data_IF_133969848474
#
_entry.id   IF_133969848474
#
_cell.length_a   1.000
_cell.length_b   1.000
_cell.length_c   1.000
_cell.angle_alpha   90.00
_cell.angle_beta   90.00
_cell.angle_gamma   90.00
#
_symmetry.space_group_name_H-M   'P 1'
#
loop_
_entity.id
_entity.type
_entity.pdbx_description
1 polymer ?
#
# COMPACT_ATOMS: atom_id res chain seq x y z
N UNK A 1 13.08 -9.80 -1.23
CA UNK A 1 13.26 -10.14 -0.65
C UNK A 1 13.71 -9.23 0.41
N UNK A 2 13.78 -9.40 1.61
CA UNK A 2 13.90 -8.44 2.37
C UNK A 2 15.48 -9.47 3.00
N UNK A 3 16.48 -8.59 2.62
CA UNK A 3 17.93 -9.21 2.73
C UNK A 3 18.42 -8.96 4.43
N UNK A 4 17.37 -8.78 5.15
CA UNK A 4 18.11 -8.20 6.61
C UNK A 4 16.52 -8.42 7.40
N UNK A 5 16.44 -8.68 8.94
CA UNK A 5 15.74 -9.12 9.53
C UNK A 5 15.53 -7.52 10.28
N UNK A 6 14.00 -7.30 10.42
CA UNK A 6 13.67 -6.09 11.75
C UNK A 6 14.82 -5.54 12.66
N UNK A 7 15.41 -6.33 13.38
CA UNK A 7 16.45 -6.76 14.38
C UNK A 7 17.79 -5.93 13.96
N UNK A 8 17.78 -6.41 12.80
CA UNK A 8 19.40 -6.44 11.92
C UNK A 8 19.37 -4.96 11.23
N UNK A 9 18.04 -4.68 10.85
CA UNK A 9 17.67 -3.04 10.33
C UNK A 9 17.78 -2.27 11.77
N UNK A 10 17.07 -2.31 12.60
CA UNK A 10 17.01 -1.29 13.65
C UNK A 10 18.76 -1.19 14.36
N UNK A 11 19.55 -2.56 14.20
CA UNK A 11 20.88 -2.40 14.58
C UNK A 11 21.76 -1.47 13.62
N UNK A 12 21.58 -1.70 12.73
CA UNK A 12 22.29 -1.28 11.75
C UNK A 12 22.06 0.15 11.07
N UNK A 13 20.57 0.71 11.30
CA UNK A 13 20.16 1.78 11.71
C UNK A 13 20.68 2.71 12.34
N UNK A 14 20.65 2.22 13.81
CA UNK A 14 21.38 2.91 15.00
C UNK A 14 22.81 2.93 14.53
N UNK A 15 23.46 2.21 14.42
CA UNK A 15 24.99 2.26 14.07
C UNK A 15 25.89 3.31 13.10
N UNK A 16 24.85 3.35 12.22
CA UNK A 16 24.69 4.65 10.72
C UNK A 16 24.22 5.51 11.04
N UNK A 17 23.41 5.94 11.94
CA UNK A 17 22.85 7.39 12.61
C UNK A 17 23.72 7.70 13.91
N UNK A 18 24.09 6.88 14.44
CA UNK A 18 25.58 7.39 15.68
C UNK A 18 26.62 7.77 15.24
N UNK A 19 27.02 7.11 13.73
CA UNK A 19 28.40 7.69 13.05
C UNK A 19 27.70 9.30 12.18
N UNK A 20 26.67 9.43 11.94
CA UNK A 20 26.52 10.60 11.49
C UNK A 20 26.05 12.13 12.64
N UNK A 21 26.55 11.42 14.10
CA UNK A 21 26.05 12.38 15.19
C UNK A 21 25.22 12.20 16.00
N UNK A 22 24.27 11.50 15.51
CA UNK A 22 22.61 11.63 16.45
C UNK A 22 22.35 10.09 16.78
N UNK A 23 22.21 9.06 17.40
CA UNK A 23 21.77 7.88 17.58
C UNK A 23 20.38 7.83 17.26
N UNK A 24 19.51 7.42 16.61
CA UNK A 24 18.11 7.23 16.13
C UNK A 24 18.21 5.62 16.13
N UNK A 25 17.00 5.25 16.42
CA UNK A 25 16.43 3.86 16.97
C UNK A 25 15.79 3.31 15.46
N UNK A 26 16.26 2.36 14.40
CA UNK A 26 15.52 2.06 13.10
C UNK A 26 13.70 1.53 13.48
N UNK A 27 13.48 1.01 14.58
CA UNK A 27 12.26 0.64 15.10
C UNK A 27 11.30 1.81 15.40
N UNK A 28 11.49 2.63 15.93
CA UNK A 28 11.27 3.79 15.37
C UNK A 28 10.33 4.57 14.64
N UNK A 29 11.73 4.82 13.61
CA UNK A 29 11.87 5.14 11.98
C UNK A 29 10.26 4.49 11.51
N UNK A 30 10.69 3.25 11.67
CA UNK A 30 9.40 2.22 10.84
C UNK A 30 8.17 2.32 11.70
N UNK A 31 8.23 2.92 12.69
CA UNK A 31 7.15 2.94 13.29
C UNK A 31 6.17 3.99 12.56
N UNK A 32 6.81 5.56 12.56
CA UNK A 32 6.78 6.47 12.19
C UNK A 32 6.38 6.36 10.35
N UNK A 33 6.59 5.46 9.90
CA UNK A 33 6.01 4.81 8.50
C UNK A 33 5.21 3.82 8.43
N UNK A 34 5.10 4.24 9.57
CA UNK A 34 3.24 2.97 9.74
C UNK A 34 1.86 3.87 9.33
N UNK A 35 2.27 5.69 9.11
CA UNK A 35 0.77 6.05 8.97
C UNK A 35 -0.32 5.89 8.75
N UNK A 36 -1.26 6.67 9.38
CA UNK A 36 -2.68 6.83 10.11
C UNK A 36 -3.84 6.58 8.69
N UNK A 37 -4.71 5.69 9.29
CA UNK A 37 -5.74 5.07 8.38
C UNK A 37 -6.46 6.83 8.35
N UNK A 38 -7.18 6.76 6.79
CA UNK A 38 -8.04 7.95 6.85
C UNK A 38 -9.69 7.69 6.18
N UNK A 39 -9.96 7.95 7.43
CA UNK A 39 -11.78 7.84 7.27
C UNK A 39 -12.59 7.91 5.91
N UNK A 40 -11.91 8.58 5.41
CA UNK A 40 -12.27 9.43 4.13
C UNK A 40 -11.96 8.47 2.97
N UNK A 41 -11.22 7.41 2.89
CA UNK A 41 -10.71 6.74 1.96
C UNK A 41 -11.11 5.39 2.17
N UNK A 42 -11.34 5.02 3.69
CA UNK A 42 -12.23 3.68 4.18
C UNK A 42 -13.57 3.47 3.21
N UNK A 43 -14.19 5.02 3.57
CA UNK A 43 -15.50 4.75 2.99
C UNK A 43 -15.50 4.98 1.26
N UNK A 44 -13.99 5.45 0.92
CA UNK A 44 -14.37 5.54 -0.72
C UNK A 44 -14.28 4.01 -1.38
N UNK A 45 -13.37 3.08 -0.26
CA UNK A 45 -13.86 1.67 -0.68
C UNK A 45 -14.80 0.56 -0.66
N UNK A 46 -15.51 1.27 0.71
CA UNK A 46 -16.53 0.59 0.93
C UNK A 46 -18.14 1.13 -0.33
N UNK A 47 -17.91 2.26 -0.57
CA UNK A 47 -18.67 3.23 -1.63
C UNK A 47 -18.56 2.13 -3.19
N UNK A 48 -17.59 1.75 -3.21
CA UNK A 48 -16.80 1.53 -4.49
C UNK A 48 -17.32 0.00 -4.54
N UNK A 49 -16.74 -0.76 -3.36
CA UNK A 49 -17.80 -2.47 -3.36
C UNK A 49 -19.03 -2.16 -3.49
N UNK A 50 -19.68 -1.45 -3.16
CA UNK A 50 -21.53 -1.24 -3.25
C UNK A 50 -21.83 -0.79 -4.61
N UNK A 51 -21.18 -0.44 -5.24
CA UNK A 51 -21.22 -0.20 -6.49
C UNK A 51 -20.35 -1.06 -7.56
N UNK A 52 -20.58 -2.46 -7.18
CA UNK A 52 -19.78 -3.18 -7.80
C UNK A 52 -18.58 -3.48 -8.58
N UNK A 53 -17.63 -2.12 -8.11
CA UNK A 53 -16.11 -2.66 -8.45
C UNK A 53 -15.68 -3.24 -7.85
N UNK A 54 -14.69 -4.11 -8.45
CA UNK A 54 -13.31 -5.27 -8.02
C UNK A 54 -12.33 -4.45 -7.39
N UNK A 55 -11.86 -4.23 -6.07
CA UNK A 55 -10.83 -4.04 -5.56
C UNK A 55 -9.71 -5.14 -5.24
N UNK A 56 -8.66 -4.69 -5.29
CA UNK A 56 -7.45 -4.70 -5.47
C UNK A 56 -6.08 -4.42 -4.24
N UNK A 57 -5.96 -4.51 -3.13
CA UNK A 57 -4.70 -4.11 -2.56
C UNK A 57 -3.38 -4.43 -3.00
N UNK A 58 -2.81 -3.70 -3.64
CA UNK A 58 -1.02 -3.90 -4.48
C UNK A 58 -0.07 -3.72 -2.95
N UNK A 59 0.60 -4.67 -2.22
CA UNK A 59 1.59 -3.87 -1.72
C UNK A 59 3.17 -4.45 -1.65
N UNK A 60 3.98 -3.36 -0.87
CA UNK A 60 5.28 -4.00 -1.01
C UNK A 60 5.46 -4.17 0.88
N UNK A 61 5.35 -5.50 0.96
CA UNK A 61 5.59 -5.64 2.81
C UNK A 61 6.51 -5.91 3.12
N UNK A 62 6.98 -4.93 4.30
CA UNK A 62 8.42 -5.91 5.24
C UNK A 62 7.41 -6.67 6.05
N UNK A 63 8.56 -7.93 5.89
CA UNK A 63 8.10 -8.94 7.30
C UNK A 63 8.68 -7.80 8.79
N UNK A 64 7.20 -7.84 9.25
CA UNK A 64 7.14 -6.88 10.63
C UNK A 64 7.19 -8.61 11.45
N UNK A 65 8.54 -8.93 11.46
CA UNK A 65 8.49 -10.27 12.52
C UNK A 65 7.82 -9.73 13.68
N UNK A 66 6.74 -10.67 14.37
CA UNK A 66 5.76 -10.50 14.91
C UNK A 66 6.75 -10.16 16.76
N UNK A 67 6.84 -9.57 17.32
CA UNK A 67 7.26 -9.19 18.36
C UNK A 67 6.59 -7.97 19.74
N UNK A 68 5.57 -7.55 19.48
CA UNK A 68 5.21 -6.84 20.18
C UNK A 68 3.45 -6.55 20.01
N UNK A 69 2.92 -7.86 20.91
CA UNK A 69 1.48 -8.24 20.66
C UNK A 69 0.51 -7.32 21.61
N UNK A 70 0.86 -6.65 22.67
CA UNK A 70 -0.46 -6.00 23.46
C UNK A 70 -1.07 -4.82 22.66
N UNK A 71 -0.33 -3.91 21.89
CA UNK A 71 -0.65 -2.64 21.84
C UNK A 71 -0.93 -2.61 20.46
N UNK A 72 -0.73 -3.73 19.62
CA UNK A 72 -1.13 -4.10 17.97
C UNK A 72 -2.37 -4.63 18.05
N UNK A 73 -2.85 -4.97 18.58
CA UNK A 73 -3.79 -6.02 18.91
C UNK A 73 -5.48 -5.07 18.39
N UNK A 74 -5.60 -3.41 18.68
CA UNK A 74 -6.85 -2.68 17.85
C UNK A 74 -6.32 -2.23 16.64
N UNK A 75 -5.05 -1.90 16.65
CA UNK A 75 -4.61 -0.93 14.83
C UNK A 75 -4.78 -1.96 14.12
N UNK A 76 -4.34 -3.81 14.80
CA UNK A 76 -4.49 -4.72 13.39
C UNK A 76 -5.56 -5.11 13.46
N UNK A 77 -6.49 -4.72 13.97
CA UNK A 77 -8.14 -5.28 13.64
C UNK A 77 -8.49 -4.31 13.35
N UNK A 78 -8.39 -3.02 13.08
CA UNK A 78 -9.28 -2.03 12.37
C UNK A 78 -8.39 -2.26 10.56
N UNK A 79 -7.10 -2.62 10.95
CA UNK A 79 -6.26 -2.74 9.23
C UNK A 79 -7.05 -4.23 8.57
N UNK A 80 -7.55 -5.17 9.52
CA UNK A 80 -8.05 -6.36 9.00
C UNK A 80 -9.04 -6.14 8.42
N UNK A 81 -10.20 -5.28 9.33
CA UNK A 81 -11.17 -4.98 8.79
C UNK A 81 -11.73 -3.68 7.78
N UNK A 82 -10.38 -3.18 7.42
CA UNK A 82 -10.16 -2.08 6.61
C UNK A 82 -9.86 -3.36 5.00
N UNK A 83 -8.77 -4.21 5.28
CA UNK A 83 -8.83 -5.70 4.25
C UNK A 83 -10.16 -6.57 3.71
N UNK A 84 -11.27 -6.37 4.74
CA UNK A 84 -11.78 -7.20 4.34
C UNK A 84 -12.87 -6.47 3.26
N UNK A 85 -12.38 -5.16 2.51
CA UNK A 85 -13.71 -4.45 1.91
C UNK A 85 -12.95 -4.86 0.24
N UNK A 86 -11.04 -5.49 0.26
CA UNK A 86 -11.04 -5.66 -1.09
C UNK A 86 -10.99 -7.40 -1.11
N UNK A 87 -10.72 -7.40 -2.64
CA UNK A 87 -11.37 -8.99 -3.27
C UNK A 87 -10.11 -10.04 -3.16
N UNK A 88 -9.26 -8.82 -3.80
CA UNK A 88 -8.13 -9.49 -3.81
C UNK A 88 -6.88 -8.86 -2.74
N UNK A 89 -5.56 -9.28 -2.26
CA UNK A 89 -4.53 -8.63 -1.21
C UNK A 89 -3.43 -9.61 -2.17
N UNK A 90 -2.58 -8.94 -2.53
CA UNK A 90 -1.37 -8.78 -3.89
C UNK A 90 -0.07 -8.33 -2.96
N UNK A 91 0.57 -9.44 -2.34
CA UNK A 91 1.71 -8.63 -0.89
C UNK A 91 3.06 -9.52 -2.20
N UNK A 92 3.69 -8.37 -2.41
CA UNK A 92 5.23 -8.77 -2.56
C UNK A 92 5.97 -9.88 -2.23
N UNK A 93 6.37 -10.20 -0.57
CA UNK A 93 6.26 -11.13 -0.10
C UNK A 93 6.29 -12.56 -0.85
N UNK A 94 4.80 -12.91 -1.08
CA UNK A 94 4.09 -13.96 -1.79
C UNK A 94 4.47 -14.61 -2.98
N UNK A 95 5.22 -13.10 -3.77
CA UNK A 95 5.09 -13.16 -5.38
C UNK A 95 6.40 -13.34 -5.44
N UNK A 96 7.46 -12.73 -5.06
CA UNK A 96 8.91 -12.51 -4.66
C UNK A 96 9.34 -11.11 -5.91
N UNK A 97 8.07 -10.88 -6.16
CA UNK A 97 8.37 -9.21 -6.89
C UNK A 97 7.72 -8.14 -6.24
N UNK A 98 8.00 -7.52 -6.66
CA UNK A 98 7.31 -6.09 -6.03
C UNK A 98 7.19 -4.92 -6.98
N UNK A 99 6.63 -3.40 -6.25
CA UNK A 99 6.65 -2.38 -7.28
C UNK A 99 7.85 -1.95 -6.81
N UNK A 100 8.16 -0.86 -7.89
CA UNK A 100 7.37 -0.96 -9.45
C UNK A 100 7.66 -1.83 -10.59
N UNK A 101 8.37 -2.99 -10.25
CA UNK A 101 8.88 -4.43 -11.26
C UNK A 101 7.31 -4.28 -11.93
N UNK A 102 7.92 -4.22 -13.34
CA UNK A 102 7.01 -4.34 -14.41
C UNK A 102 5.69 -6.05 -13.96
N UNK A 103 6.41 -6.87 -14.33
CA UNK A 103 5.78 -8.14 -13.35
C UNK A 103 5.24 -8.57 -12.50
N UNK A 104 5.15 -7.63 -11.30
CA UNK A 104 4.63 -7.40 -10.28
C UNK A 104 2.79 -6.70 -10.89
N UNK A 105 2.96 -6.39 -11.66
CA UNK A 105 1.00 -5.16 -12.18
C UNK A 105 1.04 -6.58 -12.93
N UNK A 106 1.89 -7.02 -14.14
CA UNK A 106 1.26 -8.19 -15.03
C UNK A 106 0.42 -9.50 -13.99
N UNK A 107 1.40 -9.50 -13.14
CA UNK A 107 0.43 -10.95 -12.20
C UNK A 107 -0.36 -10.52 -11.50
N UNK A 108 -0.74 -9.22 -11.21
CA UNK A 108 -1.47 -8.59 -10.38
C UNK A 108 -3.03 -8.76 -11.07
N UNK A 109 -2.76 -8.12 -12.65
CA UNK A 109 -3.71 -8.32 -13.34
C UNK A 109 -4.05 -9.56 -13.87
N UNK A 110 -3.36 -10.84 -13.98
CA UNK A 110 -3.37 -12.24 -13.77
C UNK A 110 -4.53 -12.53 -12.77
N UNK A 111 -3.72 -11.87 -11.63
CA UNK A 111 -4.59 -12.56 -10.66
C UNK A 111 -6.09 -12.10 -10.17
N UNK A 112 -5.86 -11.05 -10.60
CA UNK A 112 -7.96 -10.14 -10.54
C UNK A 112 -8.08 -10.74 -11.71
N UNK A 113 -8.08 -10.66 -12.71
CA UNK A 113 -8.64 -10.95 -14.29
C UNK A 113 -9.39 -9.60 -14.91
N UNK A 114 -8.60 -8.71 -14.30
CA UNK A 114 -9.14 -7.37 -14.93
C UNK A 114 -8.28 -6.79 -15.93
N UNK A 115 -9.32 -5.97 -16.98
CA UNK A 115 -8.62 -5.34 -18.09
C UNK A 115 -8.11 -4.12 -17.53
N UNK A 116 -6.12 -3.84 -17.95
CA UNK A 116 -5.76 -2.79 -17.82
C UNK A 116 -6.67 -1.36 -18.23
N UNK A 117 -7.44 -1.65 -19.20
CA UNK A 117 -7.70 -0.30 -19.41
C UNK A 117 -8.98 0.39 -18.87
N UNK A 118 -9.64 -0.90 -18.16
CA UNK A 118 -10.86 -0.80 -16.78
C UNK A 118 -10.04 -0.60 -15.47
N UNK A 119 -8.95 -0.65 -15.54
CA UNK A 119 -8.16 -0.16 -13.92
C UNK A 119 -7.61 0.75 -13.76
N UNK A 120 -7.80 1.31 -12.37
CA UNK A 120 -7.37 2.78 -12.03
C UNK A 120 -6.56 2.35 -10.85
N UNK A 121 -4.94 2.60 -10.99
CA UNK A 121 -4.16 2.12 -9.71
C UNK A 121 -4.01 3.51 -8.99
N UNK A 122 -3.94 3.76 -7.63
CA UNK A 122 -3.55 4.45 -6.80
C UNK A 122 -2.03 4.20 -6.02
N UNK A 123 -1.20 5.77 -6.08
CA UNK A 123 -0.01 5.03 -5.39
C UNK A 123 0.12 6.69 -4.71
N UNK A 124 1.06 6.73 -3.61
CA UNK A 124 1.94 7.88 -3.07
C UNK A 124 3.25 8.27 -4.27
N UNK A 125 3.86 7.00 -4.65
CA UNK A 125 5.07 6.87 -4.86
C UNK A 125 4.66 7.19 -6.87
N UNK A 126 5.17 8.09 -7.45
CA UNK A 126 4.94 8.45 -8.61
C UNK A 126 6.07 7.38 -9.93
N UNK A 127 7.20 6.48 -9.17
CA UNK A 127 7.45 5.86 -9.42
C UNK A 127 6.61 4.38 -9.72
N UNK A 128 5.94 3.93 -8.99
CA UNK A 128 5.19 3.10 -9.10
C UNK A 128 3.97 3.24 -9.74
N UNK A 129 3.54 4.03 -10.37
CA UNK A 129 2.59 4.55 -11.40
C UNK A 129 3.27 4.38 -12.91
N UNK A 130 4.43 4.38 -12.89
CA UNK A 130 4.57 4.57 -14.11
C UNK A 130 4.67 3.14 -15.30
N UNK A 131 4.75 1.78 -14.65
CA UNK A 131 4.78 0.53 -15.08
C UNK A 131 3.39 0.02 -15.15
N UNK A 132 2.61 0.90 -14.31
CA UNK A 132 0.87 0.70 -14.56
C UNK A 132 0.02 1.53 -15.69
N UNK A 133 1.00 2.56 -15.77
CA UNK A 133 0.57 3.59 -17.11
C UNK A 133 0.82 2.47 -18.50
N UNK A 134 2.35 2.06 -18.43
CA UNK A 134 2.87 1.00 -19.16
C UNK A 134 1.96 0.14 -20.10
N UNK A 135 1.23 -0.34 -19.36
CA UNK A 135 0.23 -1.23 -19.30
C UNK A 135 -1.13 -0.87 -19.91
N UNK A 136 -1.66 0.39 -19.76
CA UNK A 136 -2.60 0.92 -20.01
C UNK A 136 -3.55 1.05 -18.66
N UNK A 137 -3.36 1.27 -18.02
CA UNK A 137 -4.08 1.92 -16.25
C UNK A 137 -4.44 3.14 -16.13
N UNK A 138 -5.55 3.47 -15.90
CA UNK A 138 -5.81 4.89 -15.41
C UNK A 138 -4.72 5.02 -14.32
N UNK A 139 -4.14 6.40 -13.71
CA UNK A 139 -3.05 5.75 -12.77
C UNK A 139 -3.67 7.66 -12.00
N UNK A 140 -3.38 7.31 -10.43
CA UNK A 140 -3.57 9.34 -9.54
C UNK A 140 -2.42 8.46 -9.14
N UNK A 141 -2.21 9.99 -8.47
CA UNK A 141 -0.98 9.89 -7.65
C UNK A 141 -1.49 10.65 -6.43
N UNK A 142 -1.88 9.65 -5.57
CA UNK A 142 -1.97 10.52 -4.24
C UNK A 142 -1.13 11.12 -3.14
N UNK A 143 -1.33 12.55 -3.65
CA UNK A 143 -1.02 14.02 -3.05
C UNK A 143 -1.88 13.99 -1.56
N UNK A 144 -2.88 13.37 -1.47
CA UNK A 144 -3.99 13.99 0.03
C UNK A 144 -4.91 12.86 -0.62
N UNK A 145 -5.92 12.60 0.40
CA UNK A 145 -7.47 11.95 0.21
C UNK A 145 -8.67 13.15 -0.66
N UNK A 146 -8.46 13.94 -0.76
CA UNK A 146 -9.61 15.16 -1.55
C UNK A 146 -9.21 15.34 -2.90
N UNK A 147 -7.56 15.13 -2.88
CA UNK A 147 -7.60 15.49 -4.66
C UNK A 147 -7.81 14.02 -5.09
N UNK A 148 -6.91 12.72 -4.30
CA UNK A 148 -7.70 11.43 -4.62
C UNK A 148 -8.39 11.05 -5.37
N UNK A 149 -9.55 11.31 -3.72
CA UNK A 149 -11.32 11.12 -4.56
C UNK A 149 -11.99 11.85 -5.08
N UNK A 150 -11.31 13.32 -5.54
CA UNK A 150 -12.04 13.82 -6.61
C UNK A 150 -11.68 13.18 -8.48
N UNK A 151 -10.42 13.08 -8.38
CA UNK A 151 -9.93 12.45 -9.65
C UNK A 151 -10.95 10.86 -9.55
N UNK A 152 -10.83 10.31 -8.56
CA UNK A 152 -11.55 9.55 -8.43
C UNK A 152 -12.83 9.77 -9.54
N UNK A 153 -13.28 10.38 -8.69
CA UNK A 153 -15.24 10.58 -8.88
C UNK A 153 -15.03 11.21 -10.88
N UNK A 154 -14.01 11.91 -10.95
CA UNK A 154 -13.64 12.06 -12.57
C UNK A 154 -13.85 10.93 -13.46
N UNK A 155 -12.78 9.64 -12.91
CA UNK A 155 -12.65 8.69 -13.44
C UNK A 155 -14.07 8.08 -13.78
N UNK A 156 -14.40 7.64 -12.98
CA UNK A 156 -15.98 6.49 -12.33
C UNK A 156 -17.06 6.58 -12.32
N UNK A 157 -16.73 8.49 -12.44
CA UNK A 157 -18.70 9.04 -11.88
C UNK A 157 -19.35 8.66 -10.67
N UNK A 158 -18.39 8.06 -9.75
CA UNK A 158 -18.77 8.13 -8.27
C UNK A 158 -18.50 9.01 -7.67
N UNK A 159 -19.81 10.02 -7.00
CA UNK A 159 -19.16 11.02 -6.15
C UNK A 159 -18.56 10.14 -4.30
N UNK A 160 -18.17 10.96 -4.02
CA UNK A 160 -17.47 10.51 -2.64
C UNK A 160 -17.31 11.46 -1.42
N UNK A 161 -18.07 12.40 -2.06
CA UNK A 161 -18.54 13.55 -0.94
C UNK A 161 -19.94 13.04 -0.22
#
# INVERSE_FOLDING_TARGET
>A
QSKITLDEFDELFREESKSLGHEVNGGEVLNLLQGEVRPEMVRALEKLKSKNFKLACLTNNFNSGDKNQSALDDANKERMEIMNNFDHIIESKELGIRKPDLDFYMKSLEITGADPKETIFLDDLGINLKPARELGMATIKVLDSNQALKELTDLTGVNFE
#
